data_IF_923847209100
#
_entry.id   IF_923847209100
#
_cell.length_a   1.000
_cell.length_b   1.000
_cell.length_c   1.000
_cell.angle_alpha   90.00
_cell.angle_beta   90.00
_cell.angle_gamma   90.00
#
_symmetry.space_group_name_H-M   'P 1'
#
loop_
_entity.id
_entity.type
_entity.pdbx_description
1 polymer ?
#
# COMPACT_ATOMS: atom_id res chain seq x y z
N UNK A 1 -22.29 -1.32 -0.25
CA UNK A 1 -21.92 -1.07 0.79
C UNK A 1 -20.27 -0.99 0.66
N UNK A 2 -19.31 -2.21 0.63
CA UNK A 2 -17.97 -1.98 0.14
C UNK A 2 -17.73 -0.28 -0.29
N UNK A 3 -18.14 0.02 -1.21
CA UNK A 3 -17.94 1.46 -1.72
C UNK A 3 -18.49 2.57 -1.44
N UNK A 4 -19.06 2.63 -0.37
CA UNK A 4 -19.60 3.42 0.77
C UNK A 4 -19.04 3.56 2.15
N UNK A 5 -18.34 2.54 2.29
CA UNK A 5 -17.44 2.52 3.76
C UNK A 5 -15.99 2.85 3.01
N UNK A 6 -15.32 2.49 1.94
CA UNK A 6 -14.28 2.91 1.12
C UNK A 6 -13.98 4.67 1.23
N UNK A 7 -15.27 4.90 0.66
CA UNK A 7 -15.23 6.53 0.51
C UNK A 7 -15.37 7.24 1.98
N UNK A 8 -16.70 6.75 2.87
CA UNK A 8 -16.44 7.52 3.94
C UNK A 8 -15.40 6.94 5.35
N UNK A 9 -14.57 6.16 5.23
CA UNK A 9 -13.40 6.14 6.03
C UNK A 9 -12.40 7.00 5.30
N UNK A 10 -11.98 6.67 4.09
CA UNK A 10 -11.25 7.56 3.84
C UNK A 10 -11.30 8.86 3.58
N UNK A 11 -12.36 9.48 3.42
CA UNK A 11 -12.96 10.77 3.81
C UNK A 11 -12.30 11.44 4.85
N UNK A 12 -13.06 10.25 6.16
CA UNK A 12 -12.86 10.92 7.27
C UNK A 12 -11.13 10.78 7.84
N UNK A 13 -10.46 9.53 7.34
CA UNK A 13 -9.18 10.11 7.31
C UNK A 13 -8.41 10.95 6.50
N UNK A 14 -9.06 11.56 5.73
CA UNK A 14 -8.50 12.97 5.28
C UNK A 14 -8.41 13.97 5.98
N UNK A 15 -10.08 14.35 6.66
CA UNK A 15 -10.67 15.01 7.15
C UNK A 15 -9.26 15.56 8.41
N UNK A 16 -9.61 14.42 9.56
CA UNK A 16 -8.71 13.83 10.17
C UNK A 16 -7.62 14.32 10.37
N UNK A 17 -7.18 13.66 9.36
CA UNK A 17 -5.64 13.48 9.31
C UNK A 17 -4.87 14.37 8.43
N UNK A 18 -5.46 15.81 7.87
CA UNK A 18 -5.16 16.29 7.63
C UNK A 18 -4.50 17.68 7.56
N UNK A 19 -3.97 18.00 9.34
CA UNK A 19 -2.85 18.53 9.84
C UNK A 19 -1.70 17.71 9.58
N UNK A 20 -1.65 16.32 10.42
CA UNK A 20 -0.49 15.47 10.27
C UNK A 20 0.24 15.04 8.88
N UNK A 21 -0.63 15.19 7.86
CA UNK A 21 -0.39 14.82 6.59
C UNK A 21 0.54 16.57 5.90
N UNK A 22 0.01 17.55 6.02
CA UNK A 22 0.58 18.72 6.17
C UNK A 22 1.88 18.80 6.55
N UNK A 23 1.96 18.08 7.90
CA UNK A 23 3.38 18.41 8.23
C UNK A 23 4.05 17.40 7.99
N UNK A 24 3.66 16.35 7.55
CA UNK A 24 4.65 14.93 6.77
C UNK A 24 4.79 15.69 5.72
N UNK A 25 3.82 16.36 4.74
CA UNK A 25 4.38 16.91 3.51
C UNK A 25 5.30 18.07 3.50
N UNK A 26 5.55 18.97 4.99
CA UNK A 26 6.68 19.83 5.24
C UNK A 26 7.82 19.07 5.35
N UNK A 27 7.79 18.55 6.07
CA UNK A 27 9.29 17.14 6.47
C UNK A 27 9.64 16.20 5.68
N UNK A 28 8.55 16.27 4.08
CA UNK A 28 9.71 15.44 2.87
C UNK A 28 9.88 16.60 2.59
N UNK A 29 9.40 17.46 2.27
CA UNK A 29 9.87 18.72 1.62
C UNK A 29 11.26 18.87 2.00
N UNK A 30 11.12 19.25 3.11
CA UNK A 30 12.75 19.83 3.49
C UNK A 30 13.59 19.21 3.90
N UNK A 31 13.47 17.43 4.26
CA UNK A 31 14.59 16.45 4.35
C UNK A 31 14.90 16.06 3.02
N UNK A 32 14.82 16.76 1.56
CA UNK A 32 15.39 16.07 0.03
C UNK A 32 15.04 16.90 -0.59
N UNK A 33 15.96 17.52 -1.91
CA UNK A 33 15.37 18.44 -2.80
C UNK A 33 14.50 17.35 -3.73
N UNK A 34 13.42 17.79 -4.21
CA UNK A 34 12.36 17.71 -5.03
C UNK A 34 10.69 17.27 -4.76
N UNK A 35 10.21 16.56 -5.46
CA UNK A 35 8.51 16.55 -5.17
C UNK A 35 8.36 15.79 -4.00
N UNK A 36 7.01 16.30 -2.84
CA UNK A 36 6.84 15.56 -1.78
C UNK A 36 6.10 14.33 -1.81
N UNK A 37 5.41 14.38 -3.32
CA UNK A 37 4.63 12.66 -3.75
C UNK A 37 6.29 12.25 -4.70
N UNK A 38 5.56 11.12 -4.42
CA UNK A 38 6.36 10.13 -5.26
C UNK A 38 4.80 9.19 -6.07
N UNK A 39 4.92 9.31 -7.19
CA UNK A 39 3.90 8.54 -8.25
C UNK A 39 4.58 7.24 -8.32
N UNK A 40 4.15 6.14 -7.65
CA UNK A 40 4.49 4.62 -8.45
C UNK A 40 3.49 4.01 -8.97
N UNK A 41 4.08 3.54 -10.68
CA UNK A 41 3.40 2.47 -11.23
C UNK A 41 3.08 1.77 -10.59
N UNK A 42 1.83 0.70 -10.68
CA UNK A 42 1.04 -0.05 -9.97
C UNK A 42 -0.05 -0.81 -10.71
N UNK A 43 -0.14 -2.30 -10.65
CA UNK A 43 -1.10 -3.44 -11.29
C UNK A 43 -2.33 -3.10 -10.45
N UNK A 44 -3.27 -2.77 -11.05
CA UNK A 44 -4.53 -2.41 -10.42
C UNK A 44 -5.89 -3.37 -10.90
N UNK A 45 -6.99 -3.04 -11.06
CA UNK A 45 -8.13 -4.12 -11.03
C UNK A 45 -7.54 -4.37 -12.90
N UNK A 46 -7.89 -5.50 -13.39
CA UNK A 46 -8.30 -6.06 -14.80
C UNK A 46 -6.20 -6.39 -15.60
N UNK A 47 -5.43 -5.80 -14.50
CA UNK A 47 -4.07 -5.89 -14.95
C UNK A 47 -3.95 -4.67 -15.14
N UNK A 48 -4.87 -3.25 -14.96
CA UNK A 48 -4.64 -2.20 -15.64
C UNK A 48 -3.72 -1.09 -14.61
N UNK A 49 -2.51 -0.40 -15.10
CA UNK A 49 -1.83 0.46 -14.52
C UNK A 49 -1.98 1.64 -13.79
N UNK A 50 -2.35 2.16 -12.40
CA UNK A 50 -2.31 2.91 -11.97
C UNK A 50 -0.76 4.10 -11.41
N UNK A 51 -1.48 5.05 -11.41
CA UNK A 51 -0.43 5.98 -10.36
C UNK A 51 -1.06 6.13 -8.85
N UNK A 52 -0.33 5.19 -8.28
CA UNK A 52 -0.13 4.95 -7.05
C UNK A 52 0.70 6.37 -5.70
N UNK A 53 -0.25 7.17 -5.14
CA UNK A 53 0.89 7.82 -4.93
C UNK A 53 1.14 7.95 -3.41
N UNK A 54 2.85 8.10 -3.01
CA UNK A 54 3.50 8.00 -1.50
C UNK A 54 3.68 9.65 -1.24
N UNK A 55 4.35 9.68 -0.18
CA UNK A 55 4.93 10.56 0.10
C UNK A 55 6.93 9.67 0.10
N UNK A 56 7.34 11.11 -0.60
CA UNK A 56 8.21 10.34 -1.35
C UNK A 56 9.67 10.11 0.23
N UNK A 57 10.15 9.09 0.19
CA UNK A 57 10.84 8.06 1.26
C UNK A 57 12.54 8.13 0.87
N UNK A 58 12.41 8.28 -1.15
CA UNK A 58 13.80 7.73 -0.87
C UNK A 58 14.58 8.98 -1.78
N UNK A 59 15.64 9.17 -2.25
CA UNK A 59 15.90 10.02 -3.12
C UNK A 59 15.66 9.87 -4.74
N UNK A 60 15.70 10.73 -5.31
CA UNK A 60 15.13 11.35 -6.79
C UNK A 60 16.22 10.27 -7.63
N UNK A 61 17.09 9.62 -7.51
CA UNK A 61 17.63 8.97 -8.31
C UNK A 61 17.78 7.52 -7.65
N UNK A 62 16.86 7.09 -6.67
CA UNK A 62 16.63 5.51 -6.47
C UNK A 62 16.08 4.40 -7.71
N UNK A 63 17.02 3.47 -7.64
CA UNK A 63 16.11 2.86 -8.79
C UNK A 63 14.28 1.98 -8.93
N UNK A 64 13.50 1.93 -9.73
CA UNK A 64 12.38 1.73 -9.45
C UNK A 64 12.18 0.31 -9.47
N UNK A 65 12.78 -0.49 -8.01
CA UNK A 65 12.72 -1.44 -7.94
C UNK A 65 12.02 -2.02 -6.53
N UNK A 66 11.44 -3.64 -6.28
CA UNK A 66 11.47 -3.50 -4.77
C UNK A 66 12.29 -3.72 -3.80
N UNK A 67 11.97 -2.74 -2.62
CA UNK A 67 12.57 -2.54 -2.16
C UNK A 67 13.83 -3.73 -1.26
N UNK A 68 12.91 -5.00 -0.99
CA UNK A 68 13.78 -6.32 -0.42
C UNK A 68 15.02 -7.01 -2.19
N UNK A 69 14.99 -6.40 -2.98
CA UNK A 69 15.50 -6.47 -4.38
C UNK A 69 16.91 -5.42 -4.37
N UNK A 70 16.88 -4.64 -3.89
CA UNK A 70 17.39 -3.61 -3.75
C UNK A 70 18.99 -3.53 -2.72
N UNK A 71 19.95 -3.31 -3.60
CA UNK A 71 21.63 -3.15 -3.07
C UNK A 71 21.71 -2.44 -2.33
N UNK A 72 21.48 -2.18 -0.83
CA UNK A 72 21.79 -1.36 0.17
C UNK A 72 20.99 -0.06 -0.42
N UNK A 73 19.32 -0.69 0.04
CA UNK A 73 18.45 0.57 0.12
C UNK A 73 18.62 1.67 1.19
N UNK A 74 19.33 1.65 2.08
CA UNK A 74 19.58 2.90 2.75
C UNK A 74 20.05 3.71 2.27
N UNK A 75 21.05 3.76 1.67
CA UNK A 75 21.78 4.59 0.78
C UNK A 75 20.77 5.57 0.00
N UNK A 76 19.58 4.65 -0.72
CA UNK A 76 18.71 5.67 -1.31
C UNK A 76 17.77 6.10 -0.50
N UNK A 77 17.57 5.95 0.99
CA UNK A 77 16.70 6.84 2.06
C UNK A 77 16.75 8.46 1.90
N UNK A 78 15.88 9.16 1.97
CA UNK A 78 15.84 10.66 2.73
C UNK A 78 15.82 10.55 4.06
N UNK A 79 16.44 11.21 5.00
CA UNK A 79 16.51 11.49 6.17
C UNK A 79 15.25 11.36 6.84
N UNK A 80 14.26 11.66 6.32
CA UNK A 80 13.03 11.38 7.10
C UNK A 80 12.54 9.92 6.50
N UNK A 81 13.20 9.42 5.44
CA UNK A 81 12.43 8.14 4.86
C UNK A 81 12.35 6.71 5.14
N UNK A 82 13.37 6.31 6.10
CA UNK A 82 13.59 4.67 6.97
C UNK A 82 11.85 5.56 8.10
N UNK A 83 12.15 6.65 8.83
CA UNK A 83 11.03 6.66 9.92
C UNK A 83 8.99 6.59 9.33
N UNK A 84 9.61 6.99 7.78
CA UNK A 84 8.00 7.28 7.41
C UNK A 84 7.11 5.44 6.85
N UNK A 85 8.34 4.98 6.14
CA UNK A 85 8.19 3.34 5.64
C UNK A 85 7.65 2.54 6.80
N UNK A 86 8.73 2.64 7.88
CA UNK A 86 8.43 1.82 9.14
C UNK A 86 7.30 1.82 9.69
N UNK A 87 6.23 3.33 9.97
CA UNK A 87 5.67 4.07 10.84
C UNK A 87 3.96 3.75 9.45
N UNK A 88 4.45 3.53 8.31
CA UNK A 88 3.54 3.32 6.91
C UNK A 88 2.66 4.61 6.84
N UNK A 89 3.35 5.86 7.37
CA UNK A 89 3.20 7.15 6.97
C UNK A 89 2.94 7.47 5.89
N UNK A 90 4.04 6.87 5.07
CA UNK A 90 4.50 6.97 3.46
C UNK A 90 3.08 7.23 2.59
N UNK A 91 2.54 6.04 3.54
CA UNK A 91 1.59 5.45 2.60
C UNK A 91 -0.03 6.57 2.68
N UNK A 92 -0.03 6.91 3.18
CA UNK A 92 -1.54 8.05 3.69
C UNK A 92 -1.93 8.68 2.38
N UNK A 93 -0.67 9.26 1.38
CA UNK A 93 -1.36 9.73 0.02
C UNK A 93 -2.52 8.60 -0.84
N UNK A 94 -2.19 7.73 -0.66
CA UNK A 94 -2.86 6.41 -1.31
C UNK A 94 -4.29 6.46 -1.33
N UNK A 95 -5.02 6.63 0.28
CA UNK A 95 -6.31 7.20 0.52
C UNK A 95 -7.12 7.98 -0.37
N UNK A 96 -6.17 8.84 -1.42
CA UNK A 96 -6.78 9.67 -2.83
C UNK A 96 -7.09 8.50 -3.85
N UNK A 97 -6.86 7.52 -3.74
CA UNK A 97 -6.60 6.36 -5.11
C UNK A 97 -7.82 5.67 -4.33
N UNK A 98 -8.11 5.75 -2.99
CA UNK A 98 -9.66 4.80 -2.86
C UNK A 98 -10.67 5.85 -3.13
N UNK A 99 -10.46 7.07 -2.97
CA UNK A 99 -11.74 8.14 -3.47
C UNK A 99 -11.90 8.29 -4.81
N UNK A 100 -10.34 8.02 -5.57
CA UNK A 100 -10.58 8.23 -7.28
C UNK A 100 -11.19 7.19 -7.48
N UNK A 101 -11.24 5.66 -6.68
CA UNK A 101 -11.56 4.13 -7.39
C UNK A 101 -10.84 3.54 -7.84
N UNK A 102 -9.60 3.96 -8.05
CA UNK A 102 -8.54 3.07 -8.37
C UNK A 102 -7.96 1.86 -7.31
N UNK A 103 -8.19 2.14 -6.21
CA UNK A 103 -8.07 1.43 -4.74
C UNK A 103 -9.47 1.08 -3.96
N UNK A 104 -9.45 0.37 -2.71
CA UNK A 104 -10.28 -0.22 -2.14
C UNK A 104 -9.28 0.21 -0.85
N UNK A 105 -9.66 0.46 0.52
CA UNK A 105 -9.27 0.14 1.77
C UNK A 105 -9.19 -0.83 2.19
N UNK A 106 -9.97 -2.40 1.44
CA UNK A 106 -9.64 -3.70 1.67
C UNK A 106 -9.36 -4.52 0.51
N UNK A 107 -8.07 -4.80 -0.19
CA UNK A 107 -7.85 -5.87 -0.84
C UNK A 107 -6.21 -6.46 -1.31
N UNK A 108 -5.72 -6.92 -2.14
CA UNK A 108 -4.58 -7.34 -2.23
C UNK A 108 -3.67 -6.22 -2.57
N UNK A 109 -2.39 -6.15 -2.06
CA UNK A 109 -1.35 -4.88 -2.13
C UNK A 109 -0.97 -4.51 -3.35
N UNK A 110 -1.29 -3.54 -4.11
CA UNK A 110 -1.07 -3.83 -5.89
C UNK A 110 0.15 -3.96 -5.79
N UNK A 111 0.87 -4.79 -6.96
CA UNK A 111 1.96 -5.28 -7.17
C UNK A 111 2.49 -3.92 -8.12
N UNK A 112 4.28 -3.93 -7.91
CA UNK A 112 4.81 -3.04 -8.74
C UNK A 112 4.70 -3.46 -10.47
N UNK A 113 4.72 -2.61 -11.31
CA UNK A 113 4.56 -2.99 -12.70
C UNK A 113 5.11 -3.86 -13.03
N UNK A 114 6.41 -3.82 -12.57
CA UNK A 114 7.28 -5.30 -13.12
C UNK A 114 7.56 -6.38 -12.57
N UNK A 115 6.56 -6.60 -11.47
CA UNK A 115 6.57 -8.05 -10.74
C UNK A 115 5.97 -8.84 -11.22
N UNK A 116 6.61 -9.80 -12.17
CA UNK A 116 5.93 -10.36 -13.76
C UNK A 116 5.41 -11.62 -12.95
N UNK A 117 5.82 -11.88 -12.12
CA UNK A 117 5.60 -13.62 -11.56
C UNK A 117 4.23 -13.49 -10.31
N UNK A 118 4.28 -12.35 -9.29
CA UNK A 118 3.29 -12.21 -8.87
C UNK A 118 1.78 -11.56 -10.13
N UNK A 119 2.18 -11.12 -10.89
CA UNK A 119 1.08 -10.68 -11.35
C UNK A 119 0.59 -11.86 -12.24
N UNK A 120 1.45 -12.59 -12.81
CA UNK A 120 1.34 -14.09 -13.27
C UNK A 120 0.25 -14.45 -12.92
N UNK A 121 0.85 -15.02 -11.26
CA UNK A 121 0.30 -16.12 -10.35
C UNK A 121 -1.64 -15.16 -10.17
N UNK A 122 -1.17 -14.20 -9.40
CA UNK A 122 -2.68 -13.54 -9.64
C UNK A 122 -3.43 -13.69 -10.89
N UNK A 123 -2.95 -13.80 -12.02
CA UNK A 123 -4.20 -13.67 -13.26
C UNK A 123 -4.43 -14.92 -13.40
N UNK A 124 -3.59 -15.88 -13.30
CA UNK A 124 -4.08 -16.99 -13.66
C UNK A 124 -5.01 -17.70 -12.40
N UNK A 125 -5.32 -16.62 -10.98
CA UNK A 125 -6.28 -17.27 -9.87
C UNK A 125 -7.86 -16.52 -10.72
N UNK A 126 -7.60 -15.40 -11.10
CA UNK A 126 -8.83 -14.35 -11.14
C UNK A 126 -8.59 -13.22 -10.45
N UNK A 127 -7.45 -13.07 -9.20
CA UNK A 127 -7.16 -12.40 -8.22
C UNK A 127 -7.54 -10.53 -8.99
N UNK A 128 -6.35 -10.78 -10.29
CA UNK A 128 -6.86 -9.36 -10.73
C UNK A 128 -8.18 -8.60 -11.15
N UNK A 129 -9.26 -9.31 -11.18
CA UNK A 129 -10.36 -8.48 -10.95
C UNK A 129 -11.09 -7.81 -10.14
N UNK A 130 -9.84 -7.86 -8.57
CA UNK A 130 -10.39 -6.85 -7.53
C UNK A 130 -9.88 -5.84 -7.85
N UNK A 131 -9.88 -5.16 -6.68
CA UNK A 131 -9.37 -3.55 -6.74
C UNK A 131 -8.23 -3.95 -5.74
N UNK A 132 -7.07 -3.26 -5.92
CA UNK A 132 -5.86 -3.21 -4.79
C UNK A 132 -6.86 -2.34 -3.64
N UNK A 133 -6.03 -2.95 -2.50
CA UNK A 133 -6.16 -2.11 -1.32
C UNK A 133 -4.99 -1.51 -0.24
N UNK A 134 -5.28 -0.61 0.37
CA UNK A 134 -4.22 -0.09 1.32
C UNK A 134 -4.13 -1.25 1.75
N UNK A 135 -5.16 -1.99 2.40
CA UNK A 135 -4.56 -3.51 3.28
C UNK A 135 -5.40 -4.39 2.82
N UNK A 136 -4.86 -5.76 3.34
CA UNK A 136 -5.61 -6.75 3.22
C UNK A 136 -5.25 -7.92 3.47
N UNK A 137 -5.98 -9.07 3.67
CA UNK A 137 -5.85 -10.68 3.78
C UNK A 137 -4.11 -10.90 4.15
N UNK A 138 -3.60 -10.96 2.69
CA UNK A 138 -2.40 -11.23 2.75
C UNK A 138 -1.26 -10.33 3.80
N UNK A 139 -1.65 -9.11 3.81
CA UNK A 139 -0.99 -8.24 4.28
C UNK A 139 -1.05 -7.96 5.62
N UNK A 140 -2.15 -8.39 6.33
CA UNK A 140 -2.67 -8.87 7.77
C UNK A 140 -1.67 -10.14 8.44
N UNK A 141 -1.59 -11.20 7.54
CA UNK A 141 -1.36 -12.70 7.92
C UNK A 141 0.06 -12.89 7.65
N UNK A 142 1.37 -11.73 7.62
CA UNK A 142 2.80 -11.82 7.14
C UNK A 142 3.38 -10.97 6.15
N UNK A 143 2.48 -9.63 5.48
CA UNK A 143 2.76 -8.45 4.55
C UNK A 143 3.84 -8.83 4.08
N UNK A 144 4.92 -8.30 4.39
CA UNK A 144 6.05 -8.39 3.02
C UNK A 144 7.34 -9.89 3.29
N UNK A 145 7.69 -10.27 4.29
CA UNK A 145 7.72 -11.74 4.73
C UNK A 145 6.98 -13.00 4.29
N UNK A 146 5.81 -12.50 3.32
CA UNK A 146 5.31 -13.81 2.96
C UNK A 146 5.89 -14.08 1.18
N UNK A 147 6.36 -15.17 0.63
CA UNK A 147 6.75 -15.17 -0.26
C UNK A 147 5.65 -15.34 -1.39
N UNK A 148 6.05 -15.17 -2.69
CA UNK A 148 4.78 -14.49 -3.65
C UNK A 148 3.98 -15.92 -3.93
N UNK A 149 4.22 -17.24 -3.66
CA UNK A 149 3.10 -18.46 -3.83
C UNK A 149 2.18 -18.11 -2.20
N UNK A 150 2.70 -18.02 -1.34
CA UNK A 150 1.60 -17.86 -0.13
C UNK A 150 0.82 -16.59 0.04
N UNK A 151 1.68 -15.64 -0.63
CA UNK A 151 0.78 -14.33 -0.52
C UNK A 151 0.01 -14.54 -1.29
N UNK A 152 -0.28 -14.79 -2.74
CA UNK A 152 -1.27 -15.51 -4.15
C UNK A 152 -2.40 -16.28 -3.40
N UNK A 153 -1.53 -17.26 -2.49
CA UNK A 153 -2.35 -18.18 -1.51
C UNK A 153 -3.80 -17.28 -1.00
N UNK A 154 -3.14 -16.28 -0.22
CA UNK A 154 -4.19 -15.28 0.85
C UNK A 154 -4.77 -14.74 0.04
N UNK A 155 -4.17 -13.62 -1.40
CA UNK A 155 -5.28 -13.23 -1.79
C UNK A 155 -6.26 -14.03 -2.84
N UNK A 156 -6.31 -15.28 -3.30
CA UNK A 156 -7.41 -15.97 -3.09
C UNK A 156 -8.14 -16.04 -2.50
N UNK A 157 -8.30 -16.94 -1.24
CA UNK A 157 -8.54 -16.92 0.14
C UNK A 157 -9.59 -15.82 0.25
N UNK A 158 -9.02 -14.53 -0.11
CA UNK A 158 -9.68 -13.40 0.39
C UNK A 158 -10.66 -13.11 -0.88
N UNK A 159 -10.27 -13.44 -2.34
CA UNK A 159 -11.10 -13.54 -3.03
C UNK A 159 -12.65 -14.38 -2.72
N UNK A 160 -12.59 -15.72 -2.08
CA UNK A 160 -13.31 -16.54 -2.29
C UNK A 160 -14.38 -16.37 -1.12
N UNK A 161 -13.71 -15.63 -0.07
CA UNK A 161 -14.17 -15.41 1.37
C UNK A 161 -14.78 -13.89 1.54
N UNK A 162 -14.72 -12.93 0.21
CA UNK A 162 -15.09 -11.57 0.33
C UNK A 162 -16.35 -11.36 0.29
N UNK A 163 -16.50 -10.56 1.36
CA UNK A 163 -17.54 -9.95 2.35
C UNK A 163 -17.54 -8.83 2.92
N UNK A 164 -18.65 -7.75 2.95
CA UNK A 164 -18.20 -6.21 3.69
C UNK A 164 -18.09 -6.68 5.42
N UNK A 165 -18.79 -7.65 5.47
CA UNK A 165 -18.31 -8.27 7.69
C UNK A 165 -16.60 -8.96 7.35
N UNK A 166 -15.82 -9.07 6.16
CA UNK A 166 -14.59 -9.45 6.00
C UNK A 166 -13.60 -8.92 6.02
N UNK A 167 -14.31 -7.58 5.12
CA UNK A 167 -13.77 -6.31 5.09
C UNK A 167 -14.06 -5.51 5.93
N UNK A 168 -14.25 -5.57 7.43
CA UNK A 168 -14.58 -4.49 8.70
C UNK A 168 -13.59 -5.25 9.27
N UNK A 169 -13.49 -6.92 9.38
CA UNK A 169 -12.61 -7.87 10.38
C UNK A 169 -11.09 -7.45 9.64
N UNK A 170 -10.66 -7.48 8.51
CA UNK A 170 -9.20 -7.20 8.03
C UNK A 170 -9.12 -5.76 8.59
N UNK A 171 -9.85 -4.27 8.31
CA UNK A 171 -9.50 -3.84 8.74
C UNK A 171 -9.37 -3.08 9.95
N UNK A 172 -10.07 -3.80 10.96
CA UNK A 172 -9.73 -3.77 12.69
C UNK A 172 -8.66 -4.26 12.75
N UNK A 173 -8.54 -5.53 12.12
CA UNK A 173 -6.48 -6.31 12.83
C UNK A 173 -5.87 -5.70 11.84
N UNK A 174 -5.83 -4.75 10.77
CA UNK A 174 -4.99 -3.59 10.54
C UNK A 174 -4.40 -3.10 11.57
N UNK A 175 -5.10 -1.88 11.83
CA UNK A 175 -5.21 -1.34 13.66
C UNK A 175 -4.57 -1.78 14.38
N UNK A 176 -4.90 -2.89 15.05
CA UNK A 176 -4.29 -3.55 16.23
C UNK A 176 -2.94 -4.33 15.69
N UNK A 177 -2.44 -4.52 14.63
CA UNK A 177 -1.12 -4.91 14.28
C UNK A 177 -0.34 -3.69 14.23
N UNK A 178 -0.72 -2.56 13.70
CA UNK A 178 -0.27 -1.30 13.62
C UNK A 178 0.11 -0.99 14.69
N UNK A 179 -0.84 -0.87 15.89
CA UNK A 179 -0.50 -0.47 17.29
C UNK A 179 0.62 -1.41 17.68
N UNK A 180 0.38 -2.67 17.84
CA UNK A 180 1.25 -3.28 18.55
C UNK A 180 2.90 -3.90 17.40
N UNK A 181 3.29 -2.92 17.12
CA UNK A 181 4.39 -3.44 16.25
C UNK A 181 4.60 -4.46 15.44
N UNK A 182 3.93 -5.11 15.36
CA UNK A 182 4.04 -7.01 14.91
C UNK A 182 4.71 -7.01 13.28
N UNK A 183 5.51 -7.38 13.07
CA UNK A 183 5.36 -7.88 11.20
C UNK A 183 5.94 -6.29 10.93
N UNK A 184 7.07 -5.20 11.37
CA UNK A 184 7.69 -4.37 10.50
C UNK A 184 8.92 -4.81 10.80
N UNK A 185 9.52 -5.35 9.94
CA UNK A 185 11.06 -6.09 9.73
C UNK A 185 11.09 -5.01 8.46
N UNK A 186 12.22 -3.83 8.90
CA UNK A 186 13.08 -3.11 8.37
C UNK A 186 14.30 -2.91 9.24
#
# INVERSE_FOLDING_TARGET
MKKAFDVAVSGAFWILGSFPILVIAMVVKASSRGPVLYWSDRVGKDNRIFRMPKFRTMRVDAPVVATHLMTDPDRYFTPAGSFLRRTSLDELPQLYSVLKGDMSMVGPRPALFNQYDLIGLRTRKGIHRLLPGITGWAQINGRDDLPIPEKVELDNDYLRRRSFGFDVKIFLETFKKVANRQDVSH
#
